data_IF_269729793241
#
_entry.id   IF_269729793241
#
_cell.length_a   1.000
_cell.length_b   1.000
_cell.length_c   1.000
_cell.angle_alpha   90.00
_cell.angle_beta   90.00
_cell.angle_gamma   90.00
#
_symmetry.space_group_name_H-M   'P 1'
#
loop_
_entity.id
_entity.type
_entity.pdbx_description
1 polymer ?
#
# COMPACT_ATOMS: atom_id res chain seq x y z
N UNK A 1 14.66 21.22 9.04
CA UNK A 1 13.90 21.44 10.11
C UNK A 1 12.95 20.36 9.79
N UNK A 2 11.98 20.98 11.52
CA UNK A 2 10.96 19.66 11.37
C UNK A 2 9.70 19.57 9.90
N UNK A 3 10.04 20.82 9.31
CA UNK A 3 8.98 20.63 8.73
C UNK A 3 9.46 20.02 6.74
N UNK A 4 10.84 20.61 6.84
CA UNK A 4 11.03 19.81 5.92
C UNK A 4 11.72 18.32 5.82
N UNK A 5 11.77 17.72 7.11
CA UNK A 5 11.78 16.18 7.67
C UNK A 5 10.28 15.32 7.02
N UNK A 6 9.27 16.27 7.52
CA UNK A 6 7.55 15.75 7.85
C UNK A 6 7.51 15.33 5.73
N UNK A 7 8.02 16.70 5.10
CA UNK A 7 7.42 16.78 3.63
C UNK A 7 8.40 15.69 2.92
N UNK A 8 9.29 15.77 3.23
CA UNK A 8 10.36 14.22 3.01
C UNK A 8 9.74 13.06 3.20
N UNK A 9 9.32 12.78 4.16
CA UNK A 9 8.80 11.65 4.38
C UNK A 9 7.58 11.03 3.95
N UNK A 10 6.99 12.64 3.35
CA UNK A 10 5.65 12.34 2.69
C UNK A 10 5.71 11.94 1.22
N UNK A 11 6.54 12.87 1.15
CA UNK A 11 7.17 12.55 -0.69
C UNK A 11 7.72 11.22 -0.80
N UNK A 12 8.69 10.55 0.38
CA UNK A 12 8.59 9.13 0.21
C UNK A 12 7.64 7.77 -0.23
N UNK A 13 6.43 8.80 0.76
CA UNK A 13 5.25 7.83 0.73
C UNK A 13 4.96 7.86 -0.80
N UNK A 14 4.88 8.99 -1.39
CA UNK A 14 4.05 9.22 -2.70
C UNK A 14 4.97 8.47 -3.65
N UNK A 15 6.17 8.66 -3.45
CA UNK A 15 7.20 8.11 -4.33
C UNK A 15 7.05 6.20 -4.39
N UNK A 16 7.48 5.86 -3.63
CA UNK A 16 6.82 4.24 -3.45
C UNK A 16 5.42 3.92 -4.05
N UNK A 17 4.26 4.69 -3.40
CA UNK A 17 3.10 4.11 -3.85
C UNK A 17 2.76 4.74 -5.35
N UNK A 18 3.41 5.36 -5.94
CA UNK A 18 3.63 5.78 -7.27
C UNK A 18 4.14 4.60 -8.10
N UNK A 19 5.77 3.88 -7.78
CA UNK A 19 5.76 2.77 -8.36
C UNK A 19 5.05 1.79 -8.21
N UNK A 20 4.25 1.53 -7.17
CA UNK A 20 3.07 0.57 -7.22
C UNK A 20 2.00 0.08 -8.41
N UNK A 21 1.70 1.65 -8.17
CA UNK A 21 0.64 2.35 -9.45
C UNK A 21 0.85 2.09 -10.76
N UNK A 22 2.24 2.25 -11.25
CA UNK A 22 2.76 2.69 -12.66
C UNK A 22 2.49 0.68 -12.65
N UNK A 23 3.38 -0.25 -11.88
CA UNK A 23 3.62 -1.63 -12.28
C UNK A 23 3.00 -2.70 -11.24
N UNK A 24 1.55 -2.57 -10.64
CA UNK A 24 0.98 -2.89 -9.53
C UNK A 24 1.51 -4.63 -9.52
N UNK A 25 1.10 -4.98 -11.26
CA UNK A 25 2.01 -6.59 -11.09
C UNK A 25 2.89 -7.05 -10.68
N UNK A 26 4.08 -6.27 -10.73
CA UNK A 26 5.31 -6.13 -10.04
C UNK A 26 5.24 -6.26 -8.29
N UNK A 27 4.77 -6.14 -8.15
CA UNK A 27 4.57 -5.73 -6.15
C UNK A 27 3.25 -6.42 -5.63
N UNK A 28 2.24 -6.70 -6.18
CA UNK A 28 1.08 -7.54 -6.12
C UNK A 28 1.02 -8.54 -6.23
N UNK A 29 2.20 -9.96 -6.60
CA UNK A 29 2.12 -11.02 -6.53
C UNK A 29 2.51 -11.96 -5.00
N UNK A 30 1.83 -11.95 -4.81
CA UNK A 30 0.95 -12.92 -3.41
C UNK A 30 0.49 -14.14 -3.32
N UNK A 31 1.33 -15.27 -3.16
CA UNK A 31 0.46 -16.83 -3.16
C UNK A 31 0.06 -16.64 -1.18
N UNK A 32 0.11 -15.83 -0.91
CA UNK A 32 -0.55 -15.55 0.62
C UNK A 32 -0.11 -14.58 1.40
N UNK A 33 -0.85 -14.53 2.72
CA UNK A 33 -0.99 -13.16 3.14
C UNK A 33 0.74 -12.79 3.93
N UNK A 34 1.27 -14.33 4.20
CA UNK A 34 2.64 -13.70 4.97
C UNK A 34 3.10 -13.32 3.75
N UNK A 35 3.22 -13.65 2.49
CA UNK A 35 4.12 -13.21 1.08
C UNK A 35 4.01 -11.68 1.08
N UNK A 36 2.68 -10.93 1.48
CA UNK A 36 2.58 -9.55 1.54
C UNK A 36 3.47 -8.67 2.55
N UNK A 37 3.18 -9.48 3.89
CA UNK A 37 4.23 -9.19 4.71
C UNK A 37 5.71 -8.97 5.07
N UNK A 38 5.92 -10.11 4.47
CA UNK A 38 7.55 -10.49 3.54
C UNK A 38 8.34 -9.41 2.40
N UNK A 39 7.13 -8.82 1.87
CA UNK A 39 7.47 -8.34 0.81
C UNK A 39 8.57 -6.89 1.56
N UNK A 40 9.80 -7.09 0.17
CA UNK A 40 10.97 -6.07 0.67
C UNK A 40 10.43 -4.75 0.48
N UNK A 41 9.73 -4.07 -0.18
CA UNK A 41 9.25 -2.88 -0.62
C UNK A 41 8.40 -2.47 0.64
N UNK A 42 7.66 -2.81 1.43
CA UNK A 42 7.10 -1.99 2.37
C UNK A 42 7.95 -1.48 3.41
N UNK A 43 9.30 -1.95 3.34
CA UNK A 43 10.37 -1.25 3.70
C UNK A 43 10.56 0.03 3.62
N UNK A 44 10.46 0.12 1.92
CA UNK A 44 10.55 1.35 1.14
C UNK A 44 9.93 2.49 1.75
N UNK A 45 8.86 2.67 2.29
CA UNK A 45 7.68 3.06 3.07
C UNK A 45 8.51 4.23 4.36
N UNK A 46 7.52 5.23 4.68
CA UNK A 46 8.59 5.89 5.67
C UNK A 46 8.26 5.30 6.95
N UNK A 47 9.30 5.68 7.94
CA UNK A 47 8.57 5.28 9.22
C UNK A 47 7.56 5.63 10.51
N UNK A 48 6.70 4.65 10.75
CA UNK A 48 5.48 4.92 10.83
C UNK A 48 3.98 4.36 10.27
N UNK A 49 4.78 3.80 8.93
CA UNK A 49 3.44 3.50 7.56
C UNK A 49 3.31 2.58 9.10
N UNK A 50 1.69 2.23 8.29
CA UNK A 50 0.89 0.89 8.68
C UNK A 50 0.10 0.08 7.63
N UNK A 51 0.42 -1.19 7.91
CA UNK A 51 0.00 -2.07 6.58
C UNK A 51 -0.87 -3.31 7.31
N UNK A 52 -2.44 -3.11 6.60
CA UNK A 52 -3.28 -4.60 6.53
C UNK A 52 -3.35 -5.08 5.37
N UNK A 53 -3.29 -6.69 5.29
CA UNK A 53 -3.75 -7.34 4.24
C UNK A 53 -5.06 -8.09 4.53
N UNK A 54 -5.75 -8.48 3.88
CA UNK A 54 -6.97 -9.63 3.70
C UNK A 54 -7.19 -10.31 2.72
N UNK A 55 -7.39 -11.82 2.84
CA UNK A 55 -8.27 -12.08 1.59
C UNK A 55 -6.85 -12.65 0.77
N UNK A 56 -6.53 -13.49 1.41
CA UNK A 56 -5.34 -14.63 0.50
C UNK A 56 -5.10 -16.14 1.02
N UNK A 57 -5.97 -16.20 2.20
CA UNK A 57 -6.34 -17.56 2.89
C UNK A 57 -7.15 -18.14 2.17
N UNK A 58 -7.18 -19.42 2.01
CA UNK A 58 -7.96 -20.76 1.77
C UNK A 58 -9.69 -20.70 1.90
N UNK A 59 -10.21 -19.48 0.93
CA UNK A 59 -11.56 -18.94 0.23
C UNK A 59 -11.95 -18.05 0.06
N UNK A 60 -10.73 -16.80 -0.13
CA UNK A 60 -11.03 -15.51 -0.26
C UNK A 60 -11.05 -15.37 -2.16
N UNK A 61 -11.83 -14.79 -2.93
CA UNK A 61 -11.51 -14.85 -3.83
C UNK A 61 -11.04 -13.55 -4.44
N UNK A 62 -10.53 -12.16 -3.44
CA UNK A 62 -10.25 -11.04 -3.64
C UNK A 62 -9.27 -10.99 -2.65
N UNK A 63 -7.96 -10.15 -3.20
CA UNK A 63 -6.83 -9.42 -2.12
C UNK A 63 -7.20 -8.36 -1.70
N UNK A 64 -7.68 -7.99 -0.59
CA UNK A 64 -7.18 -6.68 -0.19
C UNK A 64 -5.88 -6.04 0.63
N UNK A 65 -5.80 -4.94 0.58
CA UNK A 65 -4.06 -4.29 1.36
C UNK A 65 -4.21 -2.94 1.01
N UNK A 66 -4.00 -2.24 2.38
CA UNK A 66 -4.15 -0.46 2.98
C UNK A 66 -2.98 -0.66 2.91
N UNK A 67 -2.37 0.55 2.62
CA UNK A 67 -1.23 0.85 3.39
C UNK A 67 -1.23 2.33 3.75
N UNK A 68 -1.39 2.67 4.96
CA UNK A 68 -1.45 4.11 5.76
C UNK A 68 -0.39 4.75 6.21
N UNK A 69 -0.20 6.03 6.22
CA UNK A 69 0.83 7.14 6.49
C UNK A 69 0.23 8.44 6.85
N UNK A 70 0.06 8.57 8.11
CA UNK A 70 -0.40 9.87 8.63
C UNK A 70 -1.89 9.75 8.24
N UNK A 71 -2.01 11.03 7.29
CA UNK A 71 -3.47 11.15 6.19
C UNK A 71 -3.66 10.64 5.52
N UNK A 72 -2.69 9.71 4.57
CA UNK A 72 -2.70 9.36 3.45
C UNK A 72 -3.06 7.98 3.51
N UNK A 73 -3.48 7.31 2.57
CA UNK A 73 -4.01 6.04 2.26
C UNK A 73 -3.72 5.32 1.13
N UNK A 74 -2.91 4.44 1.12
CA UNK A 74 -3.11 3.64 -0.64
C UNK A 74 -3.93 2.30 -0.52
N UNK A 75 -4.65 1.95 -1.18
CA UNK A 75 -5.62 1.15 -1.58
C UNK A 75 -5.44 -0.01 -2.29
N UNK A 76 -5.41 -1.62 -2.48
CA UNK A 76 -4.78 -2.11 -3.23
C UNK A 76 -5.53 -3.24 -3.36
N UNK A 77 -6.26 -4.05 -4.40
CA UNK A 77 -7.75 -5.24 -4.58
C UNK A 77 -6.79 -5.81 -5.93
N UNK A 78 -6.80 -6.80 -5.19
CA UNK A 78 -6.41 -7.59 -6.63
C UNK A 78 -8.07 -8.82 -6.58
N UNK A 79 -8.42 -8.80 -7.60
CA UNK A 79 -9.57 -9.72 -8.30
C UNK A 79 -9.39 -10.97 -9.43
N UNK A 80 -9.39 -11.95 -9.34
CA UNK A 80 -8.60 -12.98 -10.15
C UNK A 80 -6.96 -12.72 -10.59
N UNK A 81 -7.00 -12.63 -12.20
CA UNK A 81 -5.82 -12.37 -12.89
C UNK A 81 -5.36 -10.45 -12.84
N UNK A 82 -6.39 -9.86 -12.42
CA UNK A 82 -6.66 -8.41 -12.48
C UNK A 82 -6.20 -8.15 -11.35
N UNK A 83 -4.91 -7.52 -10.93
CA UNK A 83 -4.60 -6.67 -9.92
C UNK A 83 -4.65 -5.14 -10.11
N UNK A 84 -5.17 -4.54 -9.29
CA UNK A 84 -6.21 -2.90 -9.24
C UNK A 84 -5.31 -2.42 -8.41
N UNK A 85 -4.46 -1.32 -8.60
CA UNK A 85 -3.87 -0.30 -7.37
C UNK A 85 -5.12 0.85 -7.11
N UNK A 86 -5.54 0.90 -6.23
CA UNK A 86 -6.99 2.20 -6.02
C UNK A 86 -6.19 3.22 -5.52
N UNK A 87 -6.20 4.51 -6.37
CA UNK A 87 -5.24 5.54 -6.03
C UNK A 87 -5.00 6.22 -4.55
N UNK A 88 -4.58 6.74 -4.21
CA UNK A 88 -3.87 7.32 -2.57
C UNK A 88 -5.08 8.33 -2.29
N UNK A 89 -5.93 8.19 -1.55
CA UNK A 89 -6.83 8.91 -0.74
C UNK A 89 -6.04 9.91 0.25
N UNK A 90 -7.07 10.79 0.70
CA UNK A 90 -6.71 12.00 2.08
C UNK A 90 -7.73 11.26 3.37
N UNK A 91 -7.10 10.39 4.14
CA UNK A 91 -8.18 10.46 5.69
C UNK A 91 -9.20 11.62 6.06
N UNK A 92 -8.86 12.86 5.26
CA UNK A 92 -9.87 14.26 5.99
C UNK A 92 -11.11 13.80 4.70
N UNK A 93 -11.46 13.33 4.24
CA UNK A 93 -12.59 13.46 2.89
C UNK A 93 -13.64 12.64 3.69
N UNK A 94 -13.83 12.56 4.95
CA UNK A 94 -14.82 12.09 6.34
C UNK A 94 -15.61 12.89 6.89
N UNK A 95 -16.08 13.96 6.90
CA UNK A 95 -16.79 14.94 8.19
C UNK A 95 -17.96 15.72 7.00
#
# INVERSE_FOLDING_TARGET
MLIDFIQTQEQQFFRVAEKIMNEPERYLQFDSISDFYKAVWLAEFPKGTVWFASGLDDGAEEFYAIIEYRQYTLNMTCTGQNTVCSGISRKDQYY
#
